data_IF_571590953000
#
_entry.id   IF_571590953000
#
_cell.length_a   1.000
_cell.length_b   1.000
_cell.length_c   1.000
_cell.angle_alpha   90.00
_cell.angle_beta   90.00
_cell.angle_gamma   90.00
#
_symmetry.space_group_name_H-M   'P 1'
#
loop_
_entity.id
_entity.type
_entity.pdbx_description
1 polymer ?
#
# COMPACT_ATOMS: atom_id res chain seq x y z
N UNK A 1 13.53 31.00 18.88
CA UNK A 1 12.35 30.20 18.20
C UNK A 1 12.51 29.45 17.43
N UNK A 2 12.80 28.34 17.33
CA UNK A 2 12.95 27.21 17.03
C UNK A 2 12.18 26.86 15.83
N UNK A 3 11.20 27.59 14.67
CA UNK A 3 9.94 27.35 14.17
C UNK A 3 10.28 26.61 13.22
N UNK A 4 10.93 24.70 14.07
CA UNK A 4 11.06 23.85 13.30
C UNK A 4 9.75 23.41 12.46
N UNK A 5 9.16 24.28 11.17
CA UNK A 5 8.13 23.56 10.84
C UNK A 5 8.75 22.39 10.45
N UNK A 6 7.94 21.14 10.72
CA UNK A 6 8.07 19.86 10.58
C UNK A 6 7.60 20.06 8.88
N UNK A 7 8.34 19.50 8.04
CA UNK A 7 7.88 19.95 6.62
C UNK A 7 6.98 18.19 6.47
N UNK A 8 5.39 19.21 6.59
CA UNK A 8 4.79 17.85 6.02
C UNK A 8 4.39 17.44 5.15
N UNK A 9 4.17 16.10 4.58
CA UNK A 9 3.51 15.92 2.88
C UNK A 9 2.69 14.87 3.51
N UNK A 10 2.26 14.63 2.01
CA UNK A 10 1.04 13.72 1.70
C UNK A 10 1.74 12.34 1.35
N UNK A 11 1.37 11.18 1.80
CA UNK A 11 1.82 10.22 1.33
C UNK A 11 0.82 8.73 1.41
N UNK A 12 0.87 8.11 0.17
CA UNK A 12 -0.34 7.15 -0.56
C UNK A 12 0.06 5.90 0.08
N UNK A 13 -0.54 5.07 0.87
CA UNK A 13 -0.13 3.40 1.37
C UNK A 13 -1.21 2.72 0.61
N UNK A 14 -1.13 1.85 0.50
CA UNK A 14 -2.21 0.75 -0.33
C UNK A 14 -1.46 -1.06 0.05
N UNK A 15 -0.79 -1.21 0.91
CA UNK A 15 -0.74 -2.39 1.49
C UNK A 15 -0.43 -2.18 2.89
N UNK A 16 1.22 -2.65 3.36
CA UNK A 16 1.14 -2.78 4.75
C UNK A 16 1.44 -1.93 5.43
N UNK A 17 1.33 -0.45 5.00
CA UNK A 17 1.19 0.97 6.03
C UNK A 17 -0.29 1.44 5.52
N UNK A 18 -0.93 0.54 5.32
CA UNK A 18 -2.65 1.38 5.39
C UNK A 18 -3.09 0.24 6.96
N UNK A 19 -2.19 -0.18 7.57
CA UNK A 19 -2.01 -1.07 8.73
C UNK A 19 -2.22 0.38 10.20
N UNK A 20 -3.51 0.96 10.84
CA UNK A 20 -3.30 1.85 11.67
C UNK A 20 -2.18 1.56 12.87
N UNK A 21 -2.54 0.15 13.34
CA UNK A 21 -1.06 -0.15 14.63
C UNK A 21 -0.26 -0.19 14.15
N UNK A 22 -0.21 -0.96 12.24
CA UNK A 22 1.54 -1.14 12.76
C UNK A 22 1.96 0.73 11.37
N UNK A 23 1.32 1.46 11.69
CA UNK A 23 2.05 2.87 11.52
C UNK A 23 2.36 3.38 12.37
N UNK A 24 1.13 3.39 13.45
CA UNK A 24 1.45 4.13 14.25
C UNK A 24 2.58 3.60 15.22
N UNK A 25 3.48 2.42 15.01
CA UNK A 25 4.59 1.75 15.36
C UNK A 25 5.49 2.51 15.01
N UNK A 26 5.86 2.23 13.53
CA UNK A 26 6.56 2.59 12.21
C UNK A 26 6.60 4.08 12.15
N UNK A 27 6.26 4.98 12.29
CA UNK A 27 5.98 6.16 12.00
C UNK A 27 4.71 7.18 13.39
N UNK A 28 5.43 7.33 14.43
CA UNK A 28 4.31 8.20 15.77
C UNK A 28 3.79 9.05 14.74
N UNK A 29 4.38 10.21 14.30
CA UNK A 29 4.25 11.17 13.99
C UNK A 29 3.01 11.46 12.62
N UNK A 30 2.84 10.34 12.58
CA UNK A 30 1.78 10.18 11.08
C UNK A 30 0.90 10.46 11.63
N UNK A 31 -0.20 10.93 10.65
CA UNK A 31 -1.42 11.14 10.69
C UNK A 31 -2.65 10.74 9.64
N UNK A 32 -3.14 9.64 9.81
CA UNK A 32 -3.75 9.02 9.18
C UNK A 32 -5.11 10.53 8.42
N UNK A 33 -5.30 10.32 7.12
CA UNK A 33 -6.64 11.38 6.72
C UNK A 33 -7.77 10.70 6.14
N UNK A 34 -7.42 9.10 5.52
CA UNK A 34 -8.51 8.45 5.36
C UNK A 34 -8.69 7.66 3.69
N UNK A 35 -9.31 7.13 3.59
CA UNK A 35 -9.32 6.54 2.15
C UNK A 35 -9.44 7.22 1.21
N UNK A 36 -8.54 6.80 0.35
CA UNK A 36 -8.21 7.70 -0.95
C UNK A 36 -7.94 6.96 -1.91
N UNK A 37 -7.54 7.20 -3.09
CA UNK A 37 -7.69 6.22 -4.52
C UNK A 37 -6.06 6.89 -5.79
N UNK A 38 -5.52 6.08 -5.59
CA UNK A 38 -4.30 6.96 -6.50
C UNK A 38 -5.11 6.34 -7.77
N UNK A 39 -4.64 7.44 -8.96
CA UNK A 39 -4.97 7.32 -10.09
C UNK A 39 -3.80 7.13 -10.99
N UNK A 40 -4.42 6.32 -12.23
CA UNK A 40 -3.69 5.72 -13.26
C UNK A 40 -2.58 4.76 -13.12
N UNK A 41 -2.95 3.79 -12.24
CA UNK A 41 -1.92 2.34 -11.61
C UNK A 41 -2.70 1.38 -11.36
N UNK A 42 -2.35 0.10 -11.31
CA UNK A 42 -2.87 -1.07 -11.28
C UNK A 42 -2.13 -1.64 -9.88
N UNK A 43 -3.05 -2.42 -9.20
CA UNK A 43 -2.26 -2.95 -7.74
C UNK A 43 -1.58 -4.20 -7.92
N UNK A 44 -0.78 -5.33 -7.70
CA UNK A 44 -0.42 -6.35 -7.86
C UNK A 44 0.32 -6.63 -6.25
N UNK A 45 0.47 -7.76 -6.64
CA UNK A 45 1.24 -8.75 -4.90
C UNK A 45 2.50 -9.13 -5.83
N UNK A 46 3.64 -8.54 -5.46
CA UNK A 46 5.19 -9.49 -5.84
C UNK A 46 5.48 -9.64 -4.57
N UNK A 47 4.91 -11.07 -4.13
CA UNK A 47 4.96 -10.67 -2.62
C UNK A 47 4.54 -9.64 -1.66
N UNK A 48 5.43 -8.65 -1.37
CA UNK A 48 4.27 -7.58 -0.87
C UNK A 48 3.92 -6.87 -1.99
N UNK A 49 2.98 -5.76 -1.59
CA UNK A 49 2.11 -5.23 -2.61
C UNK A 49 2.94 -3.92 -3.43
N UNK A 50 2.87 -3.96 -4.93
CA UNK A 50 3.26 -2.79 -5.36
C UNK A 50 2.14 -2.61 -6.14
N UNK A 51 2.15 -1.04 -6.94
CA UNK A 51 1.85 -0.53 -8.17
C UNK A 51 2.41 -0.03 -9.59
N UNK A 52 1.42 -0.35 -10.24
CA UNK A 52 2.36 0.02 -11.47
C UNK A 52 1.50 0.77 -12.43
N UNK A 53 2.32 1.80 -13.24
CA UNK A 53 1.61 2.40 -14.55
C UNK A 53 0.39 1.51 -15.07
N UNK A 54 -1.05 2.50 -15.13
CA UNK A 54 -1.77 2.19 -16.25
C UNK A 54 -2.89 2.69 -16.04
N UNK A 55 -3.25 3.36 -17.28
CA UNK A 55 -3.79 5.09 -17.49
C UNK A 55 -5.17 4.01 -17.15
N UNK A 56 -6.33 2.77 -17.21
CA UNK A 56 -7.34 2.64 -17.18
C UNK A 56 -7.53 2.13 -15.99
N UNK A 57 -6.65 2.03 -14.98
CA UNK A 57 -6.75 1.24 -13.53
C UNK A 57 -6.55 2.25 -12.73
N UNK A 58 -7.12 2.58 -11.44
CA UNK A 58 -6.97 2.93 -10.10
C UNK A 58 -6.81 1.90 -8.74
N UNK A 59 -5.89 2.47 -8.05
CA UNK A 59 -5.73 1.92 -7.13
C UNK A 59 -6.28 2.34 -5.66
N UNK A 60 -7.48 1.59 -4.85
CA UNK A 60 -7.50 2.14 -3.07
C UNK A 60 -6.90 2.00 -1.98
N UNK A 61 -6.35 2.91 -1.25
CA UNK A 61 -5.79 2.89 0.12
C UNK A 61 -5.84 3.96 1.00
N UNK A 62 -4.52 4.52 1.25
CA UNK A 62 -4.63 5.74 2.71
C UNK A 62 -3.96 6.62 2.44
N UNK A 63 -4.58 7.86 2.88
CA UNK A 63 -3.59 8.87 2.48
C UNK A 63 -3.29 9.42 4.27
N UNK A 64 -1.81 9.59 3.98
CA UNK A 64 -1.24 9.61 5.58
C UNK A 64 -0.72 11.49 5.17
N UNK A 65 -0.93 11.88 6.32
CA UNK A 65 0.19 13.17 6.31
C UNK A 65 1.51 12.90 7.19
N UNK A 66 2.48 13.13 6.70
CA UNK A 66 3.95 12.35 7.34
C UNK A 66 5.22 13.13 7.34
N UNK A 67 5.63 13.30 8.52
CA UNK A 67 6.77 14.32 8.92
C UNK A 67 8.09 13.81 7.89
N UNK A 68 9.57 14.36 7.96
CA UNK A 68 10.16 14.16 7.30
C UNK A 68 11.36 12.56 7.83
N UNK A 69 11.18 13.20 9.51
CA UNK A 69 11.35 11.92 9.95
C UNK A 69 10.63 10.51 9.59
N UNK A 70 9.39 10.48 9.67
CA UNK A 70 8.80 9.23 9.18
C UNK A 70 8.84 8.69 7.49
N UNK A 71 9.54 10.01 7.16
CA UNK A 71 9.89 9.66 5.39
C UNK A 71 11.08 8.91 5.61
N UNK A 72 12.15 8.94 6.71
CA UNK A 72 13.82 8.56 6.66
C UNK A 72 13.04 7.14 6.95
N UNK A 73 11.96 6.65 8.30
CA UNK A 73 11.82 5.54 8.91
C UNK A 73 11.26 4.58 7.87
N UNK A 74 10.33 5.01 6.63
CA UNK A 74 9.34 4.50 5.49
C UNK A 74 10.85 4.13 4.62
N UNK A 75 11.55 4.52 4.14
CA UNK A 75 12.50 4.69 3.11
C UNK A 75 13.56 3.68 3.82
N UNK A 76 13.84 3.50 5.31
CA UNK A 76 14.65 2.20 5.48
C UNK A 76 13.62 0.98 5.12
N UNK A 77 12.29 1.30 5.60
CA UNK A 77 12.05 0.01 5.61
C UNK A 77 11.59 -0.67 4.45
N UNK A 78 11.33 0.24 3.48
CA UNK A 78 10.96 -0.21 2.13
C UNK A 78 12.08 -0.44 1.01
N UNK A 79 13.24 -0.13 1.88
CA UNK A 79 14.55 -0.35 1.25
C UNK A 79 14.91 0.70 -0.27
N UNK A 80 14.77 1.29 0.00
CA UNK A 80 14.92 2.83 -0.90
C UNK A 80 16.00 3.29 -0.70
N UNK A 81 16.64 3.50 -2.01
CA UNK A 81 16.10 3.39 -3.17
C UNK A 81 16.04 2.15 -4.42
N UNK A 82 16.89 1.09 -3.32
CA UNK A 82 17.23 -0.26 -4.03
C UNK A 82 16.08 -1.03 -4.15
N UNK A 83 15.14 -1.46 -3.33
CA UNK A 83 13.93 -2.55 -3.38
C UNK A 83 12.70 -1.67 -4.10
N UNK A 84 12.60 -1.03 -3.24
CA UNK A 84 11.26 0.29 -3.68
C UNK A 84 11.87 1.41 -4.56
N UNK A 85 11.12 2.21 -5.28
CA UNK A 85 11.16 3.51 -5.85
C UNK A 85 10.42 4.24 -4.96
N UNK A 86 10.69 5.58 -5.11
CA UNK A 86 9.34 6.76 -4.96
C UNK A 86 9.05 7.95 -5.81
N UNK A 87 7.96 8.07 -5.97
CA UNK A 87 7.39 9.48 -6.79
C UNK A 87 6.39 10.10 -6.58
N UNK A 88 6.31 11.27 -6.80
CA UNK A 88 4.73 11.77 -6.23
C UNK A 88 3.49 11.51 -7.64
N UNK A 89 2.55 11.05 -7.18
CA UNK A 89 1.45 10.73 -7.85
C UNK A 89 0.08 11.22 -7.81
N UNK A 90 -0.77 11.34 -8.26
CA UNK A 90 -2.39 11.60 -8.15
C UNK A 90 -2.86 10.94 -7.51
N UNK A 91 -3.59 11.61 -6.67
CA UNK A 91 -4.71 11.02 -5.50
C UNK A 91 -5.39 11.42 -5.82
N UNK A 92 -6.63 10.97 -5.91
CA UNK A 92 -8.48 11.56 -5.48
C UNK A 92 -8.53 11.48 -4.17
N UNK A 93 -8.82 12.37 -2.97
CA UNK A 93 -9.09 12.45 -1.65
C UNK A 93 -10.21 13.21 -1.69
N UNK A 94 -11.18 12.89 -1.25
CA UNK A 94 -12.47 13.89 -1.06
C UNK A 94 -12.89 14.66 -2.56
N UNK A 95 -13.33 14.23 -3.71
CA UNK A 95 -13.41 15.09 -4.65
C UNK A 95 -12.52 16.01 -5.22
N UNK A 96 -11.24 16.06 -4.67
CA UNK A 96 -9.77 16.57 -5.32
C UNK A 96 -8.68 16.04 -5.55
N UNK A 97 -8.23 16.04 -6.65
CA UNK A 97 -6.92 15.56 -7.14
C UNK A 97 -5.62 16.11 -6.54
N UNK A 98 -4.82 15.32 -5.64
CA UNK A 98 -3.62 16.24 -5.12
C UNK A 98 -2.67 15.43 -5.09
N UNK A 99 -1.14 15.84 -5.15
CA UNK A 99 0.09 15.00 -5.46
C UNK A 99 0.37 14.51 -4.08
N UNK A 100 0.09 12.66 -3.87
CA UNK A 100 1.14 12.53 -2.81
C UNK A 100 2.40 11.34 -3.24
N UNK A 101 3.17 10.83 -2.63
CA UNK A 101 4.21 10.13 -2.10
C UNK A 101 3.61 8.80 -2.29
N UNK A 102 4.36 7.82 -3.04
CA UNK A 102 3.97 6.55 -3.76
C UNK A 102 5.47 5.93 -3.55
N UNK A 103 5.32 4.53 -2.65
CA UNK A 103 6.58 3.61 -3.47
C UNK A 103 6.06 3.02 -4.31
N UNK A 104 6.94 2.38 -4.74
CA UNK A 104 6.86 1.38 -5.97
C UNK A 104 7.96 0.61 -6.04
N UNK A 105 7.66 -1.02 -6.61
CA UNK A 105 8.89 -1.67 -6.80
C UNK A 105 9.87 -1.37 -7.68
N UNK A 106 11.10 -1.57 -7.58
CA UNK A 106 11.88 -1.37 -9.42
C UNK A 106 11.51 -2.80 -10.23
N UNK A 107 12.03 -2.31 -10.98
CA UNK A 107 11.34 -3.41 -11.91
C UNK A 107 12.64 -4.63 -11.56
N UNK A 108 11.74 -6.23 -12.40
CA UNK A 108 12.59 -7.05 -12.38
C UNK A 108 11.63 -7.92 -11.09
N UNK A 109 10.66 -7.63 -9.84
CA UNK A 109 9.88 -8.28 -9.47
C UNK A 109 8.82 -9.10 -10.10
N UNK A 110 8.92 -10.41 -10.11
CA UNK A 110 7.67 -10.80 -10.90
C UNK A 110 6.47 -11.03 -9.77
N UNK A 111 5.20 -11.23 -9.92
CA UNK A 111 4.16 -11.32 -9.87
C UNK A 111 4.40 -12.54 -8.41
N UNK A 112 3.68 -12.60 -7.76
CA UNK A 112 4.10 -14.02 -6.57
C UNK A 112 2.85 -13.21 -5.52
N UNK A 113 2.45 -14.16 -5.00
CA UNK A 113 1.64 -14.13 -3.83
C UNK A 113 2.13 -13.82 -2.42
N UNK A 114 1.55 -13.33 -1.82
CA UNK A 114 1.70 -12.43 -0.54
C UNK A 114 1.20 -13.72 0.48
N UNK A 115 2.16 -13.51 1.78
CA UNK A 115 2.12 -14.73 2.69
C UNK A 115 1.44 -14.34 2.99
N UNK A 116 0.73 -15.39 4.34
CA UNK A 116 -1.36 -15.03 4.70
C UNK A 116 -0.81 -13.95 6.30
N UNK A 117 0.48 -13.81 6.63
CA UNK A 117 0.29 -12.97 7.50
C UNK A 117 0.63 -11.81 7.13
N UNK A 118 1.38 -11.40 5.69
CA UNK A 118 1.08 -9.83 5.36
C UNK A 118 0.03 -9.59 4.99
N UNK A 119 -1.00 -10.56 3.82
CA UNK A 119 -2.27 -10.44 3.40
C UNK A 119 -3.12 -9.99 4.91
N UNK A 120 -2.63 -10.68 5.93
CA UNK A 120 -4.08 -10.12 7.06
C UNK A 120 -3.84 -8.66 7.33
N UNK A 121 -2.02 -8.36 7.92
CA UNK A 121 -2.18 -7.09 7.80
C UNK A 121 -2.55 -5.97 6.85
N UNK A 122 -2.28 -6.24 5.61
CA UNK A 122 -2.69 -5.59 4.42
C UNK A 122 -4.57 -5.10 4.94
N UNK A 123 -5.28 -6.41 5.08
CA UNK A 123 -6.62 -6.61 5.15
C UNK A 123 -7.18 -6.19 6.38
N UNK A 124 -6.37 -6.26 7.24
CA UNK A 124 -7.01 -5.66 8.47
C UNK A 124 -7.05 -3.89 8.19
N UNK A 125 -5.47 -3.46 7.71
CA UNK A 125 -5.89 -1.99 6.86
C UNK A 125 -6.56 -1.20 6.49
N UNK A 126 -7.18 -2.20 5.31
CA UNK A 126 -8.05 -1.92 4.65
C UNK A 126 -9.46 -1.45 5.36
N UNK A 127 -9.31 -2.51 6.00
CA UNK A 127 -10.99 -2.71 7.12
C UNK A 127 -10.28 -1.57 7.86
N UNK A 128 -9.22 -0.99 8.72
CA UNK A 128 -9.58 -0.04 9.52
C UNK A 128 -10.33 1.08 8.99
N UNK A 129 -9.91 1.53 7.75
CA UNK A 129 -10.20 3.02 6.63
C UNK A 129 -11.47 2.63 5.67
N UNK A 130 -11.90 1.55 5.85
CA UNK A 130 -13.07 1.61 4.70
C UNK A 130 -12.84 1.50 3.01
N UNK A 131 -11.38 0.68 3.16
CA UNK A 131 -11.03 0.73 1.63
C UNK A 131 -11.37 -0.80 1.37
N UNK A 132 -11.73 -0.68 -0.24
CA UNK A 132 -12.49 -1.75 -0.94
C UNK A 132 -11.15 -2.62 -0.66
N UNK A 133 -12.23 -3.91 0.28
CA UNK A 133 -11.58 -5.41 -0.16
C UNK A 133 -11.47 -6.00 -1.23
N UNK A 134 -12.17 -5.68 -2.00
CA UNK A 134 -12.34 -6.42 -3.73
C UNK A 134 -10.97 -6.09 -4.46
N UNK A 135 -10.24 -5.12 -3.99
CA UNK A 135 -9.19 -4.56 -4.86
C UNK A 135 -8.41 -5.54 -4.52
N UNK A 136 -8.38 -6.26 -3.39
CA UNK A 136 -7.03 -7.60 -2.86
C UNK A 136 -7.69 -8.85 -3.28
N UNK A 137 -9.12 -8.77 -3.08
CA UNK A 137 -9.54 -10.40 -3.80
C UNK A 137 -9.47 -10.82 -4.73
N UNK A 138 -9.65 -9.21 -5.93
CA UNK A 138 -9.63 -9.57 -7.28
C UNK A 138 -8.52 -9.78 -7.63
N UNK A 139 -7.54 -9.18 -7.04
CA UNK A 139 -5.83 -9.37 -6.86
C UNK A 139 -5.36 -11.11 -6.93
N UNK A 140 -5.99 -11.66 -6.07
CA UNK A 140 -5.73 -12.53 -5.59
C UNK A 140 -6.44 -14.09 -6.50
N UNK A 141 -7.59 -13.85 -7.42
CA UNK A 141 -8.17 -14.52 -8.11
C UNK A 141 -7.27 -15.46 -9.32
N UNK A 142 -6.16 -14.48 -9.59
CA UNK A 142 -5.06 -14.73 -10.90
C UNK A 142 -4.19 -15.92 -10.08
N UNK A 143 -4.04 -15.51 -8.63
CA UNK A 143 -2.78 -16.40 -8.07
C UNK A 143 -3.60 -17.71 -7.70
N UNK A 144 -5.11 -17.89 -7.24
CA UNK A 144 -5.85 -18.90 -6.97
C UNK A 144 -6.16 -20.01 -8.37
N UNK A 145 -6.33 -19.11 -9.63
CA UNK A 145 -6.16 -19.73 -10.76
C UNK A 145 -5.26 -20.73 -11.00
N UNK A 146 -3.64 -20.20 -10.98
CA UNK A 146 -2.82 -21.01 -11.16
C UNK A 146 -2.22 -21.67 -10.41
N UNK A 147 -2.96 -22.04 -8.37
CA UNK A 147 -2.61 -22.45 -7.67
C UNK A 147 -3.46 -23.82 -7.39
N UNK A 148 -4.67 -23.78 -8.09
CA UNK A 148 -6.21 -24.57 -7.79
C UNK A 148 -5.42 -25.98 -8.60
N UNK A 149 -4.23 -25.74 -9.14
CA UNK A 149 -3.66 -27.29 -9.44
C UNK A 149 -3.05 -27.60 -8.68
N UNK A 150 -2.29 -27.04 -7.35
CA UNK A 150 -1.64 -27.06 -6.64
C UNK A 150 -2.32 -27.66 -4.91
N UNK A 151 -3.66 -26.98 -4.97
CA UNK A 151 -4.45 -27.25 -3.69
C UNK A 151 -4.28 -26.54 -2.94
N UNK A 152 -2.61 -25.89 -2.39
CA UNK A 152 -2.24 -24.89 -1.12
C UNK A 152 -2.82 -23.97 -0.82
N UNK A 153 -3.26 -23.06 -2.07
CA UNK A 153 -3.43 -21.72 -2.24
C UNK A 153 -4.71 -21.61 -1.32
N UNK A 154 -5.91 -22.55 -1.72
CA UNK A 154 -7.26 -22.30 -1.37
C UNK A 154 -7.50 -22.48 0.06
N UNK A 155 -6.62 -23.28 0.74
CA UNK A 155 -6.70 -23.42 2.12
C UNK A 155 -6.22 -21.99 2.81
N UNK A 156 -5.02 -21.00 2.28
CA UNK A 156 -4.82 -20.12 2.66
C UNK A 156 -5.73 -18.94 2.63
N UNK A 157 -6.57 -19.02 1.94
CA UNK A 157 -7.78 -17.86 1.74
C UNK A 157 -9.03 -18.16 3.00
N UNK A 158 -8.79 -19.61 3.03
CA UNK A 158 -10.04 -20.18 3.73
C UNK A 158 -10.11 -19.83 5.41
N UNK A 159 -8.19 -19.73 5.71
CA UNK A 159 -7.67 -19.62 7.00
C UNK A 159 -7.82 -18.06 7.33
N UNK A 160 -8.14 -17.09 6.63
CA UNK A 160 -7.85 -15.67 6.85
C UNK A 160 -9.42 -15.26 7.04
N UNK A 161 -10.71 -16.23 7.08
CA UNK A 161 -11.81 -15.72 7.44
C UNK A 161 -12.67 -15.97 8.84
#
# INVERSE_FOLDING_TARGET
MNDSKDNSMLYFAYGMNTNRQGMAYRCPGARPLGAATLLNHRFRFAGPADVQGDHRSQVHGVLWLITDQCLASLDILEGYPGFYGRKWAYVRYQDTEIKALVYYMQPGNKDHAPSPGYFDMVLTGYRDFGVPEAQLHKTMVKYHKRHNMQGTYHEMVCRSH
#
